data_IF_144110035197
#
_entry.id   IF_144110035197
#
_cell.length_a   1.000
_cell.length_b   1.000
_cell.length_c   1.000
_cell.angle_alpha   90.00
_cell.angle_beta   90.00
_cell.angle_gamma   90.00
#
_symmetry.space_group_name_H-M   'P 1'
#
loop_
_entity.id
_entity.type
_entity.pdbx_description
1 polymer ?
#
# COMPACT_ATOMS: atom_id res chain seq x y z
N UNK A 1 18.74 -30.13 14.34
CA UNK A 1 17.86 -29.68 13.96
C UNK A 1 16.60 -29.64 14.52
N UNK A 2 15.91 -28.79 14.72
CA UNK A 2 14.26 -27.67 14.79
C UNK A 2 14.92 -26.37 15.14
N UNK A 3 13.30 -25.78 14.41
CA UNK A 3 12.43 -25.87 13.92
C UNK A 3 11.62 -24.65 14.02
N UNK A 4 10.60 -23.95 12.89
CA UNK A 4 9.87 -23.11 12.77
C UNK A 4 10.10 -22.30 13.59
N UNK A 5 11.08 -21.18 13.60
CA UNK A 5 10.76 -19.63 14.27
C UNK A 5 9.81 -18.73 13.78
N UNK A 6 8.46 -18.78 14.59
CA UNK A 6 8.10 -17.82 14.55
C UNK A 6 7.96 -16.94 13.22
N UNK A 7 9.79 -16.02 13.99
CA UNK A 7 9.88 -15.08 13.53
C UNK A 7 10.43 -15.36 11.94
N UNK A 8 10.67 -16.07 12.14
CA UNK A 8 10.99 -16.24 10.25
C UNK A 8 10.10 -16.84 9.19
N UNK A 9 8.91 -17.51 9.88
CA UNK A 9 7.30 -17.42 9.63
C UNK A 9 6.79 -16.67 9.03
N UNK A 10 6.78 -15.43 10.63
CA UNK A 10 6.18 -13.94 10.02
C UNK A 10 6.60 -13.28 8.95
N UNK A 11 8.21 -13.14 9.11
CA UNK A 11 9.30 -12.34 7.82
C UNK A 11 8.81 -12.81 6.60
N UNK A 12 8.46 -14.37 6.34
CA UNK A 12 8.64 -14.88 4.79
C UNK A 12 7.10 -14.43 4.66
N UNK A 13 6.10 -14.73 5.49
CA UNK A 13 4.89 -14.12 5.10
C UNK A 13 4.76 -12.46 4.67
N UNK A 14 5.66 -11.53 5.72
CA UNK A 14 5.85 -9.82 5.16
C UNK A 14 5.92 -9.73 3.53
N UNK A 15 7.65 -10.47 3.39
CA UNK A 15 7.93 -10.35 2.16
C UNK A 15 7.01 -10.78 1.18
N UNK A 16 6.39 -11.87 1.08
CA UNK A 16 4.91 -12.62 0.60
C UNK A 16 4.21 -11.48 0.15
N UNK A 17 3.75 -10.94 1.35
CA UNK A 17 2.95 -9.80 0.98
C UNK A 17 3.09 -8.68 0.26
N UNK A 18 4.48 -8.65 0.96
CA UNK A 18 5.33 -6.83 -0.05
C UNK A 18 5.29 -7.46 -1.33
N UNK A 19 5.92 -8.47 -2.03
CA UNK A 19 5.74 -9.22 -3.27
C UNK A 19 4.27 -8.86 -4.39
N UNK A 20 3.48 -9.60 -3.58
CA UNK A 20 2.12 -9.68 -4.17
C UNK A 20 1.33 -8.07 -4.10
N UNK A 21 1.86 -7.53 -3.12
CA UNK A 21 0.94 -6.01 -3.08
C UNK A 21 1.50 -5.09 -3.88
N UNK A 22 2.76 -5.18 -4.40
CA UNK A 22 3.99 -4.39 -5.26
C UNK A 22 3.07 -4.75 -6.33
N UNK A 23 3.03 -5.95 -6.90
CA UNK A 23 2.71 -6.98 -8.12
C UNK A 23 1.21 -6.36 -8.38
N UNK A 24 0.59 -6.13 -7.39
CA UNK A 24 -0.74 -5.85 -8.01
C UNK A 24 -0.59 -4.06 -8.06
N UNK A 25 -0.24 -3.77 -7.63
CA UNK A 25 0.18 -2.63 -8.00
C UNK A 25 0.48 -1.98 -9.22
N UNK A 26 1.65 -2.84 -9.49
CA UNK A 26 2.07 -2.71 -10.86
C UNK A 26 1.61 -2.96 -11.89
N UNK A 27 0.82 -4.17 -11.83
CA UNK A 27 -0.53 -4.70 -12.91
C UNK A 27 -1.56 -3.43 -13.15
N UNK A 28 -1.59 -3.06 -12.07
CA UNK A 28 -3.15 -2.06 -12.57
C UNK A 28 -2.43 -0.63 -13.15
N UNK A 29 -1.10 -0.31 -12.53
CA UNK A 29 -0.44 0.93 -13.34
C UNK A 29 -0.04 0.45 -14.85
N UNK A 30 0.33 -1.45 -15.12
CA UNK A 30 0.60 -1.65 -16.23
C UNK A 30 -0.82 -1.54 -17.26
N UNK A 31 -1.58 -1.50 -16.56
CA UNK A 31 -3.20 -1.77 -17.29
C UNK A 31 -3.57 -0.86 -17.83
N UNK A 32 -3.28 0.46 -17.75
CA UNK A 32 -3.84 1.93 -18.02
C UNK A 32 -2.92 1.80 -18.26
N UNK A 33 -3.37 2.75 -20.30
CA UNK A 33 -2.50 3.41 -20.98
C UNK A 33 -3.04 5.07 -21.32
N UNK A 34 -3.69 5.46 -20.46
CA UNK A 34 -3.93 7.23 -20.45
C UNK A 34 -3.39 8.05 -19.66
N UNK A 35 -2.48 7.51 -18.94
CA UNK A 35 -1.76 8.16 -18.06
C UNK A 35 -1.64 9.97 -18.40
N UNK A 36 -1.19 9.87 -20.06
CA UNK A 36 -0.58 12.02 -20.38
C UNK A 36 -1.88 12.18 -21.03
N UNK A 37 -3.05 11.88 -20.83
CA UNK A 37 -4.56 12.29 -21.45
C UNK A 37 -4.93 13.55 -20.14
N UNK A 38 -5.03 14.79 -20.83
CA UNK A 38 -5.94 15.97 -20.42
C UNK A 38 -6.78 15.51 -19.47
N UNK A 39 -7.68 15.97 -18.82
CA UNK A 39 -8.33 15.43 -17.66
C UNK A 39 -8.81 13.93 -17.51
N UNK A 40 -8.20 13.02 -17.88
CA UNK A 40 -8.03 11.16 -16.79
C UNK A 40 -7.42 11.53 -16.08
N UNK A 41 -8.47 10.81 -14.95
CA UNK A 41 -7.39 10.50 -13.91
C UNK A 41 -7.71 8.82 -13.91
N UNK A 42 -6.16 8.46 -13.82
CA UNK A 42 -5.91 6.96 -13.85
C UNK A 42 -6.20 6.13 -12.27
N UNK A 43 -6.83 4.63 -12.44
CA UNK A 43 -6.65 4.52 -11.34
C UNK A 43 -5.30 4.52 -10.21
N UNK A 44 -6.25 4.42 -8.50
CA UNK A 44 -5.56 4.97 -7.58
C UNK A 44 -5.34 3.52 -6.36
N UNK A 45 -4.55 3.30 -6.21
CA UNK A 45 -4.78 2.12 -4.61
C UNK A 45 -3.80 3.38 -3.68
N UNK A 46 -4.02 2.58 -2.18
CA UNK A 46 -3.67 2.93 -0.71
C UNK A 46 -3.37 1.85 -0.56
N UNK A 47 -2.45 1.11 -0.18
CA UNK A 47 -2.12 -0.21 1.00
C UNK A 47 -1.50 0.16 2.48
N UNK A 48 -1.93 -0.29 3.10
CA UNK A 48 -1.52 -0.11 4.63
C UNK A 48 -0.97 -1.69 5.27
N UNK A 49 0.11 -1.80 5.27
CA UNK A 49 0.84 -3.37 5.93
C UNK A 49 0.88 -3.63 7.41
N UNK A 50 0.14 -3.95 8.39
CA UNK A 50 0.76 -3.74 9.78
C UNK A 50 0.48 -4.99 10.53
N UNK A 51 1.26 -4.95 11.14
CA UNK A 51 1.80 -6.05 12.55
C UNK A 51 0.68 -6.36 12.94
N UNK A 52 -0.45 -5.74 13.41
CA UNK A 52 -2.04 -5.91 14.10
C UNK A 52 -2.78 -5.15 13.40
N UNK A 53 -3.94 -5.73 13.76
CA UNK A 53 -5.31 -4.70 13.63
C UNK A 53 -5.51 -3.20 14.59
N UNK A 54 -4.47 -3.28 15.43
CA UNK A 54 -4.72 -1.73 16.60
C UNK A 54 -4.19 -0.55 15.83
N UNK A 55 -5.48 0.10 14.70
CA UNK A 55 -4.92 1.10 13.94
C UNK A 55 -6.22 2.16 13.79
N UNK A 56 -6.93 1.52 14.80
CA UNK A 56 -8.33 2.55 15.19
C UNK A 56 -7.74 3.93 16.26
N UNK A 57 -6.06 4.17 16.66
CA UNK A 57 -5.85 5.08 17.00
C UNK A 57 -5.83 6.68 16.37
N UNK A 58 -5.64 6.07 14.44
CA UNK A 58 -5.29 7.30 13.64
C UNK A 58 -5.70 7.08 12.52
N UNK A 59 -6.84 5.91 12.36
CA UNK A 59 -7.55 5.88 11.51
C UNK A 59 -8.90 5.89 11.29
N UNK A 60 -9.82 6.43 10.78
CA UNK A 60 -11.49 6.42 10.70
C UNK A 60 -12.03 5.57 9.70
N UNK A 61 -13.27 5.03 9.56
CA UNK A 61 -13.68 4.46 8.64
C UNK A 61 -14.15 5.31 7.54
N UNK A 62 -13.70 5.13 6.17
CA UNK A 62 -13.97 5.93 5.34
C UNK A 62 -15.82 5.71 4.71
N UNK A 63 -16.29 6.19 5.08
CA UNK A 63 -17.84 6.22 4.59
C UNK A 63 -18.49 4.49 4.00
N UNK A 64 -18.73 4.43 2.95
CA UNK A 64 -19.32 2.98 2.75
C UNK A 64 -18.23 2.23 1.86
N UNK A 65 -16.81 3.23 1.63
CA UNK A 65 -15.81 2.21 0.68
C UNK A 65 -15.42 1.34 1.43
N UNK A 66 -15.58 -0.08 0.72
CA UNK A 66 -15.02 -1.20 1.44
C UNK A 66 -14.56 -1.70 0.78
N UNK A 67 -13.49 -2.91 0.81
CA UNK A 67 -12.76 -3.65 -0.39
C UNK A 67 -13.39 -5.34 0.02
N UNK A 68 -13.61 -5.50 -1.50
CA UNK A 68 -14.22 -7.14 -1.97
C UNK A 68 -14.31 -8.16 -1.07
N UNK A 69 -14.05 -8.82 0.14
CA UNK A 69 -13.81 -9.96 0.94
C UNK A 69 -14.34 -10.90 0.57
N UNK A 70 -15.29 -10.92 -0.39
CA UNK A 70 -15.92 -12.12 -1.08
C UNK A 70 -14.77 -12.59 -2.52
N UNK A 71 -14.09 -11.68 -2.65
CA UNK A 71 -13.26 -11.90 -4.42
C UNK A 71 -12.20 -11.58 -3.50
N UNK A 72 -11.34 -11.13 -2.74
CA UNK A 72 -10.15 -11.50 -1.43
C UNK A 72 -10.49 -11.13 -0.63
N UNK A 73 -9.94 -12.22 0.16
CA UNK A 73 -10.06 -11.92 2.05
C UNK A 73 -8.80 -12.01 2.14
N UNK A 74 -8.22 -12.71 1.46
CA UNK A 74 -6.36 -12.92 1.96
C UNK A 74 -5.71 -12.61 0.76
N UNK A 75 -4.81 -11.57 1.07
CA UNK A 75 -3.70 -11.14 -0.16
C UNK A 75 -3.33 -12.43 -0.58
N UNK A 76 -2.79 -13.42 0.25
CA UNK A 76 -1.54 -14.18 -0.33
C UNK A 76 -2.41 -15.44 -0.87
N UNK A 77 -3.69 -15.75 -0.69
CA UNK A 77 -4.40 -16.76 -1.23
C UNK A 77 -4.44 -16.91 -2.74
N UNK A 78 -4.59 -15.85 -3.72
CA UNK A 78 -5.00 -15.81 -5.24
C UNK A 78 -4.78 -14.59 -5.58
N UNK A 79 -3.89 -14.03 -6.64
CA UNK A 79 -2.23 -12.88 -7.29
C UNK A 79 -3.91 -12.78 -7.67
N UNK A 80 -4.79 -13.53 -8.72
CA UNK A 80 -5.80 -13.31 -9.56
C UNK A 80 -7.22 -12.67 -8.82
N UNK A 81 -7.73 -13.25 -7.79
CA UNK A 81 -8.23 -12.37 -6.99
C UNK A 81 -7.77 -11.56 -6.54
N UNK A 82 -6.87 -10.95 -6.02
CA UNK A 82 -6.34 -10.02 -5.57
C UNK A 82 -6.29 -8.80 -6.48
N UNK A 83 -6.16 -9.08 -8.14
CA UNK A 83 -5.61 -7.85 -8.93
C UNK A 83 -7.02 -7.26 -8.82
N UNK A 84 -8.04 -8.65 -9.66
CA UNK A 84 -9.51 -8.10 -9.57
C UNK A 84 -9.89 -7.24 -8.67
N UNK A 85 -10.30 -7.97 -7.20
CA UNK A 85 -10.31 -6.95 -6.47
C UNK A 85 -10.28 -5.54 -6.21
N UNK A 86 -8.76 -5.35 -6.64
CA UNK A 86 -7.87 -4.39 -6.29
C UNK A 86 -8.25 -3.02 -7.30
N UNK A 87 -8.27 -4.17 -9.03
CA UNK A 87 -9.45 -2.94 -9.51
C UNK A 87 -10.88 -2.40 -9.41
N UNK A 88 -10.98 -3.49 -8.74
CA UNK A 88 -12.73 -2.97 -8.43
C UNK A 88 -12.53 -1.67 -7.43
N UNK A 89 -11.59 -1.69 -6.89
CA UNK A 89 -11.70 -0.35 -5.86
C UNK A 89 -10.96 0.94 -6.72
N UNK A 90 -9.92 0.39 -7.05
CA UNK A 90 -9.17 1.44 -7.74
C UNK A 90 -9.42 2.52 -8.43
N UNK A 91 -10.83 2.44 -9.01
CA UNK A 91 -11.30 3.26 -10.02
C UNK A 91 -12.10 4.25 -9.19
N UNK A 92 -13.34 3.53 -8.27
CA UNK A 92 -14.25 4.17 -7.65
C UNK A 92 -14.10 4.36 -6.06
N UNK A 93 -13.27 3.77 -5.64
CA UNK A 93 -13.37 4.39 -4.06
C UNK A 93 -11.81 4.69 -3.50
N UNK A 94 -11.75 5.95 -2.56
CA UNK A 94 -11.07 6.23 -2.31
C UNK A 94 -10.71 5.99 -0.71
N UNK A 95 -9.45 5.67 -0.18
CA UNK A 95 -9.22 5.35 1.48
C UNK A 95 -7.65 4.24 0.80
N UNK A 96 -7.69 4.29 2.44
CA UNK A 96 -6.59 2.86 2.27
C UNK A 96 -7.46 1.86 2.81
N UNK A 97 -6.30 0.73 1.84
CA UNK A 97 -6.98 -0.52 2.20
C UNK A 97 -6.06 -1.18 3.37
N UNK A 98 -6.39 -1.65 4.32
CA UNK A 98 -5.03 -2.20 5.63
C UNK A 98 -5.37 -3.82 5.49
N UNK A 99 -3.75 -4.60 5.76
CA UNK A 99 -3.70 -5.61 5.08
C UNK A 99 -2.63 -6.05 6.60
N UNK A 100 -3.17 -7.57 7.18
CA UNK A 100 -2.23 -7.14 8.96
C UNK A 100 -1.39 -8.60 8.54
N UNK A 101 -0.25 -8.60 9.26
CA UNK A 101 0.90 -9.36 8.62
C UNK A 101 0.77 -10.79 8.56
N UNK A 102 -0.36 -11.62 8.88
CA UNK A 102 -0.53 -12.80 8.18
C UNK A 102 -1.68 -12.65 6.97
N UNK A 103 -1.63 -12.08 6.19
CA UNK A 103 -2.17 -11.29 4.85
C UNK A 103 -3.79 -10.89 4.72
N UNK A 104 -4.27 -11.27 5.82
CA UNK A 104 -6.13 -10.61 6.06
C UNK A 104 -5.97 -9.08 5.67
N UNK A 105 -7.33 -9.01 4.71
CA UNK A 105 -7.25 -7.56 4.07
C UNK A 105 -8.86 -7.23 5.22
N UNK A 106 -8.73 -6.20 5.58
CA UNK A 106 -10.04 -5.55 6.65
C UNK A 106 -10.72 -5.33 5.45
N UNK A 107 -12.08 -5.54 5.35
CA UNK A 107 -13.34 -5.13 4.54
C UNK A 107 -13.35 -3.28 5.10
N UNK A 108 -13.13 -2.91 6.20
CA UNK A 108 -13.81 -1.27 5.83
C UNK A 108 -12.60 -0.90 5.70
N UNK A 109 -11.99 0.31 4.30
CA UNK A 109 -11.07 0.98 4.13
C UNK A 109 -11.26 2.11 4.95
N UNK A 110 -10.13 2.99 4.97
CA UNK A 110 -9.86 4.08 5.96
C UNK A 110 -9.21 5.07 5.51
N UNK A 111 -9.76 6.33 6.27
CA UNK A 111 -9.14 7.32 6.40
C UNK A 111 -7.96 7.62 7.46
N UNK A 112 -6.29 7.50 6.94
CA UNK A 112 -5.63 7.81 8.26
C UNK A 112 -5.71 9.45 8.52
N UNK A 113 -5.83 9.74 10.12
CA UNK A 113 -5.30 10.96 10.66
C UNK A 113 -4.05 11.15 10.43
N UNK A 114 -4.01 12.23 9.97
CA UNK A 114 -2.48 13.29 10.20
C UNK A 114 -1.79 13.19 11.24
N UNK A 115 -0.65 12.61 11.43
CA UNK A 115 0.63 12.99 12.72
C UNK A 115 0.15 13.83 13.57
N UNK A 116 -0.35 13.85 14.53
CA UNK A 116 -0.13 14.93 15.38
C UNK A 116 1.26 15.54 16.04
N UNK A 117 1.04 16.85 16.58
CA UNK A 117 2.40 17.26 16.70
C UNK A 117 3.42 16.45 17.58
N UNK A 118 3.08 15.68 18.42
CA UNK A 118 3.82 14.44 19.29
C UNK A 118 4.52 13.52 18.47
N UNK A 119 3.59 13.02 17.52
CA UNK A 119 4.51 11.87 16.46
C UNK A 119 4.87 13.01 15.25
N UNK A 120 5.07 14.10 15.45
CA UNK A 120 5.90 14.71 14.30
C UNK A 120 7.53 15.06 14.92
N UNK A 121 7.59 14.23 15.73
CA UNK A 121 8.98 14.53 16.28
C UNK A 121 10.06 13.59 15.57
N UNK A 122 9.42 12.96 14.60
CA UNK A 122 9.92 11.64 13.63
C UNK A 122 10.32 12.55 12.21
N UNK A 123 9.46 14.06 12.24
CA UNK A 123 9.25 14.70 10.70
C UNK A 123 10.49 14.99 9.99
N UNK A 124 11.75 15.23 10.85
CA UNK A 124 12.81 15.42 10.52
C UNK A 124 13.63 14.35 10.21
N UNK A 125 13.15 13.18 10.07
CA UNK A 125 13.46 11.87 9.44
C UNK A 125 12.49 11.34 8.57
N UNK A 126 12.06 12.22 8.08
CA UNK A 126 10.61 11.56 6.54
C UNK A 126 11.62 12.32 5.64
N UNK A 127 11.58 11.55 4.52
CA UNK A 127 11.79 11.90 3.07
C UNK A 127 10.84 12.51 2.08
N UNK A 128 10.95 14.45 2.31
CA UNK A 128 9.52 14.25 1.45
C UNK A 128 10.23 14.58 0.08
N UNK A 129 9.22 14.74 -1.01
CA UNK A 129 9.60 14.79 -2.01
C UNK A 129 8.77 15.47 -3.06
N UNK A 130 8.94 16.71 -3.90
CA UNK A 130 7.68 17.76 -4.92
C UNK A 130 7.02 17.08 -5.31
N UNK A 131 7.18 16.21 -5.98
CA UNK A 131 5.83 15.35 -6.41
C UNK A 131 4.86 14.18 -5.49
N UNK A 132 4.87 14.38 -4.56
CA UNK A 132 3.95 13.96 -3.50
C UNK A 132 2.62 14.43 -3.45
N UNK A 133 1.67 14.06 -4.05
CA UNK A 133 0.21 14.60 -3.54
C UNK A 133 -0.37 14.05 -1.94
N UNK A 134 -1.35 14.48 -1.66
CA UNK A 134 -2.22 14.22 -0.43
C UNK A 134 -1.53 12.36 0.45
N UNK A 135 -1.81 11.70 -1.15
CA UNK A 135 -1.73 10.08 -1.05
C UNK A 135 -0.75 9.44 -0.45
N UNK A 136 0.79 10.09 -0.91
CA UNK A 136 1.91 9.96 -0.52
C UNK A 136 2.70 10.59 0.48
N UNK A 137 2.56 11.79 0.81
CA UNK A 137 2.41 11.97 2.15
C UNK A 137 1.80 11.57 3.20
N UNK A 138 0.29 10.90 2.95
CA UNK A 138 -0.49 10.11 4.01
C UNK A 138 0.37 8.83 3.98
N UNK A 139 0.94 8.34 2.84
CA UNK A 139 1.90 7.06 3.05
C UNK A 139 3.42 7.06 3.50
N UNK A 140 4.15 7.96 3.72
CA UNK A 140 4.89 8.62 4.05
C UNK A 140 5.01 8.58 5.42
N UNK A 141 4.48 9.40 5.96
CA UNK A 141 3.89 9.74 7.76
C UNK A 141 3.35 8.71 8.13
N UNK A 142 2.51 7.81 7.55
CA UNK A 142 1.89 6.57 8.27
C UNK A 142 2.91 5.55 8.22
N UNK A 143 3.79 5.29 7.57
CA UNK A 143 4.69 4.34 7.46
C UNK A 143 6.03 4.72 8.94
N UNK A 144 5.71 5.92 9.38
CA UNK A 144 6.92 5.90 10.68
C UNK A 144 6.21 5.02 11.90
N UNK A 145 4.75 5.22 11.73
CA UNK A 145 3.97 4.48 13.03
C UNK A 145 4.48 3.36 13.44
N UNK A 146 3.93 3.18 14.68
CA UNK A 146 4.57 1.34 15.53
C UNK A 146 3.41 0.63 15.00
N UNK A 147 4.00 -0.16 14.30
CA UNK A 147 2.95 -1.28 14.13
C UNK A 147 2.43 -1.89 12.13
N UNK A 148 2.92 0.08 11.80
CA UNK A 148 3.18 -0.43 10.64
C UNK A 148 4.19 -0.84 9.50
N UNK A 149 4.17 -2.15 9.22
CA UNK A 149 4.80 -3.00 8.26
C UNK A 149 5.97 -1.94 7.27
N UNK A 150 4.85 -1.64 6.23
CA UNK A 150 5.01 -0.51 4.94
C UNK A 150 3.87 -0.27 4.69
N UNK A 151 3.57 0.49 3.71
CA UNK A 151 2.50 0.93 2.80
C UNK A 151 2.67 1.52 1.19
N UNK A 152 2.15 1.35 0.40
CA UNK A 152 2.00 0.78 -0.79
C UNK A 152 1.25 1.57 -1.65
N UNK A 153 1.58 2.84 -2.30
CA UNK A 153 0.62 3.53 -3.75
C UNK A 153 0.81 3.41 -4.66
N UNK A 154 -0.18 3.88 -5.33
CA UNK A 154 -0.45 3.92 -6.57
C UNK A 154 -0.98 5.54 -7.16
N UNK A 155 0.14 6.42 -7.50
CA UNK A 155 -0.55 7.58 -8.68
C UNK A 155 -1.54 7.48 -9.44
N UNK A 156 -2.68 8.38 -9.36
CA UNK A 156 -3.97 8.69 -10.04
C UNK A 156 -3.08 9.26 -11.25
N UNK A 157 -2.17 10.56 -11.43
CA UNK A 157 -1.85 10.97 -12.19
C UNK A 157 -0.82 10.76 -12.84
N UNK A 158 -0.27 9.65 -12.45
CA UNK A 158 0.99 9.12 -13.91
C UNK A 158 1.17 7.92 -13.50
N UNK A 159 0.68 6.95 -12.64
CA UNK A 159 1.01 5.11 -12.70
C UNK A 159 1.74 4.80 -11.87
N UNK A 160 2.80 6.30 -11.00
CA UNK A 160 3.84 5.74 -10.03
C UNK A 160 3.20 4.59 -9.50
N UNK A 161 3.96 3.65 -9.14
CA UNK A 161 3.91 2.81 -7.93
C UNK A 161 5.20 3.20 -6.76
N UNK A 162 4.97 3.77 -5.17
CA UNK A 162 5.73 3.96 -4.46
C UNK A 162 5.97 3.12 -3.33
N UNK A 163 6.45 2.11 -2.40
CA UNK A 163 6.33 1.60 -1.31
C UNK A 163 7.31 2.74 -0.24
N UNK A 164 6.42 2.83 0.96
CA UNK A 164 7.22 3.42 1.97
C UNK A 164 7.23 2.70 3.37
N UNK A 165 8.32 2.91 4.09
CA UNK A 165 8.84 2.22 5.09
C UNK A 165 9.90 3.11 6.31
N UNK A 166 9.15 3.56 7.46
CA UNK A 166 10.37 3.95 8.77
C UNK A 166 10.38 5.58 7.50
N UNK A 167 9.77 5.99 7.02
CA UNK A 167 9.84 7.44 6.56
C UNK A 167 10.43 7.67 5.27
N UNK A 168 10.52 6.46 4.96
CA UNK A 168 11.50 6.45 3.51
C UNK A 168 10.67 6.19 1.97
N UNK A 169 11.37 6.23 1.07
CA UNK A 169 10.40 5.82 -0.41
C UNK A 169 11.27 5.51 -0.88
N UNK A 170 10.35 3.99 -1.54
CA UNK A 170 11.84 3.82 -2.86
C UNK A 170 9.87 3.97 -3.99
N UNK A 171 10.56 4.48 -5.41
CA UNK A 171 9.05 4.67 -6.03
C UNK A 171 9.66 4.10 -7.67
N UNK A 172 8.96 3.90 -8.20
CA UNK A 172 8.93 3.26 -9.69
C UNK A 172 7.98 4.23 -10.78
N UNK A 173 8.35 4.90 -11.28
CA UNK A 173 7.90 5.61 -12.68
C UNK A 173 7.43 4.66 -13.46
N UNK A 174 6.35 5.04 -14.19
CA UNK A 174 5.51 4.01 -15.21
C UNK A 174 6.44 3.12 -16.19
N UNK A 175 7.43 3.84 -16.48
CA UNK A 175 8.25 3.39 -17.39
C UNK A 175 9.51 2.25 -17.09
N UNK A 176 9.51 2.39 -15.30
CA UNK A 176 10.39 1.49 -14.98
C UNK A 176 9.53 0.26 -14.44
N UNK A 177 8.62 0.05 -14.23
CA UNK A 177 7.50 -1.16 -13.64
C UNK A 177 7.73 -2.31 -15.25
N UNK A 178 8.18 -3.27 -14.71
CA UNK A 178 8.25 -4.22 -15.53
C UNK A 178 9.73 -4.50 -16.21
N UNK A 179 10.58 -3.77 -15.77
CA UNK A 179 12.03 -3.59 -16.23
C UNK A 179 12.72 -5.10 -15.78
N UNK A 180 13.38 -5.79 -16.58
CA UNK A 180 13.90 -6.95 -15.88
C UNK A 180 15.43 -7.52 -15.06
N UNK A 181 15.07 -5.93 -14.56
CA UNK A 181 16.21 -5.88 -13.46
C UNK A 181 15.96 -5.72 -11.97
N UNK A 182 16.33 -6.38 -11.04
CA UNK A 182 15.72 -5.49 -9.60
C UNK A 182 16.79 -6.57 -9.04
N UNK A 183 17.59 -5.56 -8.62
CA UNK A 183 18.89 -6.33 -7.28
C UNK A 183 17.61 -6.06 -5.75
N UNK A 184 17.67 -7.32 -5.59
CA UNK A 184 17.04 -7.62 -3.99
C UNK A 184 18.30 -7.11 -3.28
N UNK A 185 18.33 -5.48 -2.83
CA UNK A 185 18.97 -5.26 -1.66
C UNK A 185 18.24 -5.61 -0.42
#
# INVERSE_FOLDING_TARGET
MSSDDPLQATHATVDEIRHRVMAVAESLSLSFDRWDEQYVSGPSLYFIVLADVNFGAYADPLGANVWPVDVCRVATNSIESFVTAARDVAFERDGAIVITADGTIQEQMVRIRSPSAAEVERRDEIAYADWMGTKHLSAVEVSTRTGVLFAVTVSEENGRVSIFENGQFNDYQRQEIGSPWRPTS
#
